data_IF_887617059720
#
_entry.id   IF_887617059720
#
_cell.length_a   1.000
_cell.length_b   1.000
_cell.length_c   1.000
_cell.angle_alpha   90.00
_cell.angle_beta   90.00
_cell.angle_gamma   90.00
#
_symmetry.space_group_name_H-M   'P 1'
#
loop_
_entity.id
_entity.type
_entity.pdbx_description
1 polymer ?
#
# COMPACT_ATOMS: atom_id res chain seq x y z
N UNK A 1 -12.03 8.59 39.07
CA UNK A 1 -13.07 8.40 38.00
C UNK A 1 -12.44 8.00 36.69
N UNK A 2 -12.40 7.25 36.09
CA UNK A 2 -12.12 7.15 34.64
C UNK A 2 -13.37 6.49 33.97
N UNK A 3 -13.30 7.76 33.30
CA UNK A 3 -15.08 7.81 32.66
C UNK A 3 -14.30 7.45 30.77
N UNK A 4 -15.57 5.94 31.20
CA UNK A 4 -15.11 5.06 29.54
C UNK A 4 -16.31 6.12 28.35
N UNK A 5 -15.69 6.52 27.66
CA UNK A 5 -15.98 6.96 26.52
C UNK A 5 -16.65 6.25 25.52
N UNK A 6 -17.64 5.60 26.00
CA UNK A 6 -18.71 5.07 24.71
C UNK A 6 -19.00 6.01 23.55
N UNK A 7 -18.37 5.67 22.36
CA UNK A 7 -19.02 6.75 21.14
C UNK A 7 -18.80 8.02 20.91
N UNK A 8 -17.59 8.51 21.62
CA UNK A 8 -16.93 9.44 20.90
C UNK A 8 -16.27 9.66 19.29
N UNK A 9 -15.55 8.77 19.42
CA UNK A 9 -14.62 8.13 18.02
C UNK A 9 -14.42 6.79 18.32
N UNK A 10 -14.89 5.85 17.16
CA UNK A 10 -14.52 4.37 16.85
C UNK A 10 -13.65 4.08 17.29
N UNK A 11 -12.67 3.26 17.81
CA UNK A 11 -11.42 2.76 17.71
C UNK A 11 -10.83 2.50 16.14
N UNK A 12 -11.71 1.93 15.40
CA UNK A 12 -11.31 1.91 14.11
C UNK A 12 -11.52 2.71 13.29
N UNK A 13 -11.94 4.23 13.73
CA UNK A 13 -11.76 4.82 12.77
C UNK A 13 -10.23 5.97 12.83
N UNK A 14 -9.40 5.56 13.83
CA UNK A 14 -8.02 5.80 13.95
C UNK A 14 -7.39 5.81 12.51
N UNK A 15 -6.23 6.45 11.71
CA UNK A 15 -5.80 6.58 10.35
C UNK A 15 -5.00 5.26 11.00
N UNK A 16 -4.28 5.30 12.13
CA UNK A 16 -3.27 4.07 12.06
C UNK A 16 -3.89 2.54 12.09
N UNK A 17 -5.28 2.35 12.45
CA UNK A 17 -5.51 1.55 12.90
C UNK A 17 -6.18 1.35 11.46
N UNK A 18 -7.27 2.16 10.43
CA UNK A 18 -7.36 2.29 9.19
C UNK A 18 -5.66 1.43 8.35
N UNK A 19 -4.62 1.90 8.69
CA UNK A 19 -3.41 1.47 7.73
C UNK A 19 -2.79 -0.05 7.94
N UNK A 20 -2.92 -0.17 9.70
CA UNK A 20 -2.62 -1.80 9.56
C UNK A 20 -3.75 -2.75 9.45
N UNK A 21 -5.23 -2.28 9.73
CA UNK A 21 -6.12 -3.02 8.22
C UNK A 21 -6.30 -3.38 7.03
N UNK A 22 -5.37 -2.43 6.19
CA UNK A 22 -5.40 -2.51 4.95
C UNK A 22 -4.06 -2.79 4.75
N UNK A 23 -2.67 -3.42 5.69
CA UNK A 23 -1.86 -4.26 5.58
C UNK A 23 -2.40 -5.83 5.79
N UNK A 24 -2.66 -5.93 7.01
CA UNK A 24 -3.38 -7.00 7.00
C UNK A 24 -4.72 -8.00 5.36
N UNK A 25 -5.16 -6.91 5.37
CA UNK A 25 -6.34 -7.27 4.59
C UNK A 25 -4.90 -7.63 2.58
N UNK A 26 -4.31 -6.58 2.85
CA UNK A 26 -3.24 -7.00 1.51
C UNK A 26 -2.45 -8.25 1.77
N UNK A 27 -1.80 -8.53 2.95
CA UNK A 27 -1.50 -10.07 3.45
C UNK A 27 -2.54 -11.05 3.22
N UNK A 28 -3.58 -11.12 3.59
CA UNK A 28 -4.48 -12.04 2.54
C UNK A 28 -5.39 -12.31 1.34
N UNK A 29 -5.30 -11.10 0.72
CA UNK A 29 -5.31 -10.34 -0.58
C UNK A 29 -4.38 -9.57 -1.43
N UNK A 30 -3.56 -10.54 -2.24
CA UNK A 30 -2.74 -9.64 -3.00
C UNK A 30 -3.31 -8.69 -4.01
N UNK A 31 -4.69 -9.03 -4.51
CA UNK A 31 -5.12 -8.07 -5.72
C UNK A 31 -6.39 -7.32 -5.47
N UNK A 32 -6.22 -6.72 -3.56
CA UNK A 32 -6.67 -5.49 -2.88
C UNK A 32 -6.32 -4.09 -3.48
N UNK A 33 -6.22 -3.36 -4.43
CA UNK A 33 -5.28 -2.45 -5.34
C UNK A 33 -5.91 -1.03 -4.30
N UNK A 34 -6.79 -1.20 -3.56
CA UNK A 34 -6.94 0.03 -2.21
C UNK A 34 -6.09 -0.25 -1.04
N UNK A 35 -6.35 -1.43 -0.78
CA UNK A 35 -5.55 -1.44 0.66
C UNK A 35 -4.02 -1.32 0.48
N UNK A 36 -4.04 -1.74 -1.16
CA UNK A 36 -1.93 -1.93 -1.59
C UNK A 36 -2.43 -0.45 -1.72
N UNK A 37 -2.59 0.90 -1.92
CA UNK A 37 -2.82 2.11 -2.31
C UNK A 37 -2.42 2.91 -0.82
N UNK A 38 -3.17 2.34 0.18
CA UNK A 38 -3.31 3.02 1.19
C UNK A 38 -1.83 2.46 1.81
N UNK A 39 -1.40 1.20 1.90
CA UNK A 39 -0.06 1.14 2.45
C UNK A 39 0.88 1.53 1.91
N UNK A 40 0.83 1.71 0.16
CA UNK A 40 2.19 2.14 -0.13
C UNK A 40 2.19 3.62 0.28
N UNK A 41 1.29 4.13 0.25
CA UNK A 41 1.16 6.10 1.03
C UNK A 41 1.55 5.89 2.15
N UNK A 42 1.49 4.78 3.48
CA UNK A 42 1.60 4.76 4.89
C UNK A 42 3.09 4.21 4.70
N UNK A 43 3.32 4.08 4.20
CA UNK A 43 5.20 3.30 4.07
C UNK A 43 6.17 3.97 3.11
N UNK A 44 5.44 4.44 1.98
CA UNK A 44 6.46 5.40 1.11
C UNK A 44 6.59 6.80 1.68
N UNK A 45 7.90 6.79 2.04
CA UNK A 45 8.43 8.35 2.39
C UNK A 45 9.21 8.68 1.08
N UNK A 46 9.30 8.36 -0.24
CA UNK A 46 9.41 8.29 -1.27
C UNK A 46 8.71 8.42 -2.77
N UNK A 47 7.35 7.96 -2.35
CA UNK A 47 6.75 7.63 -3.60
C UNK A 47 5.69 8.58 -3.58
N UNK A 48 5.65 9.24 -4.64
CA UNK A 48 4.84 10.35 -4.85
C UNK A 48 3.31 9.89 -5.54
N UNK A 49 2.55 10.51 -5.54
CA UNK A 49 1.04 10.42 -5.50
C UNK A 49 1.38 9.67 -7.13
N UNK A 50 2.09 10.70 -8.32
CA UNK A 50 2.31 10.45 -9.66
C UNK A 50 2.70 9.16 -10.03
N UNK A 51 3.87 8.44 -8.76
CA UNK A 51 4.22 7.52 -9.30
C UNK A 51 3.42 6.30 -8.83
N UNK A 52 2.15 6.49 -8.32
CA UNK A 52 1.22 5.70 -7.94
C UNK A 52 0.57 5.42 -8.95
N UNK A 53 -0.02 6.61 -9.84
CA UNK A 53 -0.83 6.30 -10.74
C UNK A 53 -0.21 6.11 -11.79
N UNK A 54 1.04 6.26 -12.28
CA UNK A 54 1.28 5.43 -13.14
C UNK A 54 1.65 4.22 -13.00
N UNK A 55 1.48 3.26 -11.79
CA UNK A 55 1.33 1.92 -11.39
C UNK A 55 0.15 1.43 -11.64
N UNK A 56 -0.29 2.59 -11.43
CA UNK A 56 -2.04 1.93 -11.61
C UNK A 56 -2.22 1.87 -13.40
N UNK A 57 -1.83 2.62 -14.14
CA UNK A 57 -2.24 2.71 -14.88
C UNK A 57 -1.43 1.21 -15.83
N UNK A 58 -0.09 1.42 -15.43
CA UNK A 58 0.23 -0.25 -16.12
C UNK A 58 -0.08 -1.35 -16.01
N UNK A 59 -0.20 -1.16 -15.00
CA UNK A 59 -1.46 -2.43 -14.13
C UNK A 59 -2.77 -2.79 -14.77
N UNK A 60 -3.18 -1.42 -15.49
CA UNK A 60 -4.44 -1.72 -15.84
C UNK A 60 -4.18 -1.93 -17.31
N UNK A 61 -3.37 -1.50 -17.87
CA UNK A 61 -2.94 -1.99 -19.38
C UNK A 61 -2.62 -3.14 -19.50
N UNK A 62 -1.64 -3.96 -18.59
CA UNK A 62 -1.55 -5.77 -18.79
C UNK A 62 -2.51 -6.32 -17.80
N UNK A 63 -3.49 -5.70 -17.29
CA UNK A 63 -4.75 -6.32 -16.65
C UNK A 63 -3.68 -7.50 -15.55
N UNK A 64 -3.10 -6.94 -14.79
CA UNK A 64 -2.55 -7.22 -13.79
C UNK A 64 -2.79 -6.64 -12.06
N UNK A 65 -2.61 -7.17 -11.03
CA UNK A 65 -2.92 -6.63 -9.77
C UNK A 65 -1.46 -5.55 -9.57
N UNK A 66 -1.71 -4.58 -9.08
CA UNK A 66 -0.87 -3.77 -8.53
C UNK A 66 0.52 -4.44 -7.96
N UNK A 67 0.02 -5.62 -7.39
CA UNK A 67 1.35 -6.14 -6.99
C UNK A 67 2.09 -6.97 -7.35
N UNK A 68 1.42 -7.50 -8.91
CA UNK A 68 1.97 -7.78 -9.89
C UNK A 68 3.13 -6.45 -11.02
N UNK A 69 2.42 -5.57 -10.66
CA UNK A 69 2.44 -4.32 -11.30
C UNK A 69 4.18 -3.30 -10.44
N UNK A 70 3.91 -4.22 -9.38
CA UNK A 70 5.16 -3.71 -8.82
C UNK A 70 6.69 -4.64 -8.82
N UNK A 71 6.23 -6.06 -8.73
CA UNK A 71 7.63 -6.75 -9.15
C UNK A 71 7.98 -6.69 -10.31
N UNK A 72 7.17 -6.62 -11.53
CA UNK A 72 7.74 -6.11 -12.89
C UNK A 72 7.55 -4.44 -12.79
N UNK A 73 7.67 -3.67 -12.23
CA UNK A 73 8.18 -1.89 -11.96
C UNK A 73 9.67 -1.61 -12.38
N UNK A 74 10.31 -2.58 -12.14
CA UNK A 74 11.59 -3.00 -12.87
C UNK A 74 12.11 -2.66 -14.55
N UNK A 75 10.48 -3.47 -15.44
CA UNK A 75 10.38 -3.01 -16.56
C UNK A 75 9.41 -1.78 -16.94
N UNK A 76 8.62 -1.38 -15.71
CA UNK A 76 8.13 -0.30 -16.26
C UNK A 76 8.67 1.24 -16.34
N UNK A 77 9.93 0.90 -16.14
CA UNK A 77 11.23 2.10 -16.71
C UNK A 77 10.51 3.48 -15.50
N UNK A 78 10.16 2.93 -14.30
CA UNK A 78 10.09 3.87 -13.08
C UNK A 78 11.01 4.53 -12.40
N UNK A 79 11.87 5.62 -12.72
CA UNK A 79 13.14 5.71 -12.02
C UNK A 79 13.48 5.24 -10.90
N UNK A 80 14.97 4.23 -11.42
CA UNK A 80 15.25 3.30 -10.80
C UNK A 80 15.67 3.77 -9.54
N UNK A 81 16.30 4.29 -9.22
CA UNK A 81 16.85 5.11 -7.67
C UNK A 81 16.11 5.18 -6.30
N UNK A 82 14.54 5.84 -6.53
CA UNK A 82 13.78 6.36 -5.94
C UNK A 82 12.75 4.68 -5.84
N UNK A 83 12.63 4.10 -6.23
CA UNK A 83 11.81 2.68 -6.31
C UNK A 83 12.06 1.59 -5.71
N UNK A 84 13.48 2.05 -5.90
CA UNK A 84 14.33 0.22 -5.34
C UNK A 84 13.93 0.21 -3.93
N UNK A 85 14.19 1.25 -3.00
CA UNK A 85 13.94 1.24 -1.98
C UNK A 85 12.83 0.77 -1.23
N UNK A 86 11.56 0.96 -2.17
CA UNK A 86 9.79 0.54 -1.28
C UNK A 86 9.60 -0.47 -2.46
N UNK A 87 10.22 -1.22 -3.14
CA UNK A 87 9.92 -2.23 -3.13
C UNK A 87 10.22 -3.97 -2.61
N UNK A 88 11.46 -3.37 -1.73
CA UNK A 88 11.96 -4.22 -0.24
C UNK A 88 10.81 -3.82 0.70
N UNK A 89 10.21 -2.43 0.67
CA UNK A 89 9.18 -3.01 1.73
C UNK A 89 7.97 -3.89 1.84
N UNK A 90 7.78 -4.01 0.42
CA UNK A 90 7.04 -4.65 0.48
C UNK A 90 7.11 -6.06 0.33
N UNK A 91 7.97 -6.57 -0.39
CA UNK A 91 8.72 -7.80 -0.08
C UNK A 91 8.84 -8.33 1.27
N UNK A 92 9.43 -7.21 2.19
CA UNK A 92 9.49 -7.68 3.48
C UNK A 92 8.05 -7.71 4.37
N UNK A 93 6.62 -7.05 3.81
CA UNK A 93 5.67 -7.07 4.34
C UNK A 93 4.99 -8.55 3.88
N UNK A 94 5.36 -8.53 2.90
CA UNK A 94 4.64 -10.25 2.72
C UNK A 94 5.41 -11.31 2.48
N UNK A 95 6.64 -11.17 3.18
CA UNK A 95 7.30 -12.47 3.12
C UNK A 95 7.65 -13.07 4.64
N UNK A 96 6.78 -12.55 6.01
CA UNK A 96 7.01 -12.53 7.31
C UNK A 96 5.32 -13.16 7.89
#
# INVERSE_FOLDING_TARGET
>A
MAVNAVGITSFYDLPLVKNILAVLRLANNLSDDYSFYRCALFLGKDIGKKTIDTLRDFAHSEDVSMTIAVARASEACINAHRCSISIYVIFVLVLI
#
